data_IF_146346399059
#
_entry.id   IF_146346399059
#
_cell.length_a   1.000
_cell.length_b   1.000
_cell.length_c   1.000
_cell.angle_alpha   90.00
_cell.angle_beta   90.00
_cell.angle_gamma   90.00
#
_symmetry.space_group_name_H-M   'P 1'
#
loop_
_entity.id
_entity.type
_entity.pdbx_description
1 polymer ?
#
# COMPACT_ATOMS: atom_id res chain seq x y z
N UNK A 1 -10.20 32.24 -9.47
CA UNK A 1 -10.82 30.42 -8.86
C UNK A 1 -10.20 30.21 -7.98
N UNK A 2 -10.04 29.80 -6.82
CA UNK A 2 -9.39 29.85 -5.93
C UNK A 2 -9.15 28.13 -5.65
N UNK A 3 -8.18 27.98 -5.95
CA UNK A 3 -7.62 26.58 -6.05
C UNK A 3 -7.79 25.65 -5.08
N UNK A 4 -8.06 25.85 -3.52
CA UNK A 4 -7.94 25.32 -2.26
C UNK A 4 -8.96 24.60 -1.47
N UNK A 5 -9.74 24.65 -2.59
CA UNK A 5 -11.17 23.26 -2.51
C UNK A 5 -11.14 22.21 -3.09
N UNK A 6 -10.22 21.91 -4.16
CA UNK A 6 -10.03 20.50 -4.53
C UNK A 6 -9.43 19.62 -3.91
N UNK A 7 -8.57 19.84 -2.95
CA UNK A 7 -7.71 19.33 -1.75
C UNK A 7 -8.19 18.77 -1.02
N UNK A 8 -9.53 19.76 -0.67
CA UNK A 8 -10.10 19.14 0.66
C UNK A 8 -11.85 18.49 0.11
N UNK A 9 -11.63 18.87 -1.16
CA UNK A 9 -12.69 17.43 -1.78
C UNK A 9 -12.10 16.16 -2.25
N UNK A 10 -11.06 16.10 -2.36
CA UNK A 10 -10.13 14.94 -2.22
C UNK A 10 -9.95 14.22 -0.76
N UNK A 11 -10.10 14.74 0.30
CA UNK A 11 -9.82 14.51 1.52
C UNK A 11 -11.13 13.97 2.38
N UNK A 12 -12.67 13.69 1.30
CA UNK A 12 -13.26 13.33 2.01
C UNK A 12 -13.75 12.29 1.11
N UNK A 13 -13.36 12.47 0.01
CA UNK A 13 -13.57 10.84 -0.77
C UNK A 13 -13.99 9.49 -0.43
N UNK A 14 -14.67 8.77 -0.06
CA UNK A 14 -14.71 7.34 0.45
C UNK A 14 -13.75 6.21 -0.29
N UNK A 15 -13.77 6.61 -1.81
CA UNK A 15 -12.58 5.54 -2.11
C UNK A 15 -11.46 5.98 -1.57
N UNK A 16 -10.77 7.22 -1.50
CA UNK A 16 -9.35 7.41 -1.28
C UNK A 16 -9.23 6.73 0.07
N UNK A 17 -10.44 7.02 1.10
CA UNK A 17 -10.10 6.69 2.15
C UNK A 17 -9.82 4.74 2.27
N UNK A 18 -10.59 4.57 1.51
CA UNK A 18 -9.86 3.05 1.38
C UNK A 18 -9.15 2.60 0.99
N UNK A 19 -8.83 2.98 -0.02
CA UNK A 19 -7.51 3.25 -0.88
C UNK A 19 -6.58 3.40 -0.26
N UNK A 20 -6.14 4.32 0.72
CA UNK A 20 -5.06 4.70 1.51
C UNK A 20 -5.14 3.16 2.74
N UNK A 21 -6.71 3.23 3.42
CA UNK A 21 -6.38 2.45 4.50
C UNK A 21 -5.59 0.78 3.91
N UNK A 22 -6.79 0.43 2.49
CA UNK A 22 -6.25 -0.81 2.35
C UNK A 22 -4.48 -0.96 2.03
N UNK A 23 -4.02 0.12 1.18
CA UNK A 23 -2.29 0.31 0.87
C UNK A 23 -1.70 0.11 2.44
N UNK A 24 -1.96 1.49 3.10
CA UNK A 24 -1.39 1.56 4.58
C UNK A 24 -1.41 0.18 5.32
N UNK A 25 -2.03 -0.68 5.34
CA UNK A 25 -2.32 -2.21 6.51
C UNK A 25 -1.58 -2.96 5.46
N UNK A 26 -1.61 -2.77 4.12
CA UNK A 26 -0.56 -4.53 3.77
C UNK A 26 0.39 -3.91 4.10
N UNK A 27 1.17 -2.41 3.63
CA UNK A 27 2.83 -2.04 3.74
C UNK A 27 2.79 -2.54 5.61
N UNK A 28 2.08 -2.08 6.27
CA UNK A 28 2.24 -2.55 7.73
C UNK A 28 2.65 -3.73 8.18
N UNK A 29 1.42 -4.46 7.45
CA UNK A 29 1.81 -5.85 7.55
C UNK A 29 3.22 -6.40 7.41
N UNK A 30 3.64 -6.12 5.96
CA UNK A 30 5.14 -6.49 5.28
C UNK A 30 6.09 -5.58 6.29
N UNK A 31 5.94 -4.57 6.74
CA UNK A 31 6.79 -4.13 8.10
C UNK A 31 7.09 -5.14 9.09
N UNK A 32 5.93 -5.30 9.37
CA UNK A 32 5.59 -6.11 10.83
C UNK A 32 6.06 -7.61 10.99
N UNK A 33 5.69 -8.14 9.93
CA UNK A 33 6.36 -9.70 9.14
C UNK A 33 7.66 -9.38 8.78
N UNK A 34 8.68 -8.63 8.85
CA UNK A 34 9.96 -8.47 8.31
C UNK A 34 10.55 -8.27 9.90
N UNK A 35 9.97 -7.61 10.41
CA UNK A 35 10.82 -6.52 11.62
C UNK A 35 10.64 -6.68 12.66
N UNK A 36 8.94 -6.94 12.93
CA UNK A 36 8.21 -7.01 13.89
C UNK A 36 7.65 -8.46 14.39
N UNK A 37 8.69 -9.17 14.48
CA UNK A 37 7.27 -10.51 14.84
C UNK A 37 6.93 -11.00 16.03
N UNK A 38 6.77 -10.09 16.92
CA UNK A 38 5.81 -9.71 18.21
C UNK A 38 4.56 -9.35 17.94
N UNK A 39 4.44 -9.01 16.79
CA UNK A 39 3.04 -8.16 16.32
C UNK A 39 2.13 -8.69 15.20
N UNK A 40 2.65 -10.17 15.08
CA UNK A 40 1.83 -11.48 14.15
C UNK A 40 0.52 -11.14 14.16
N UNK A 41 -0.23 -11.50 15.56
CA UNK A 41 -1.38 -11.35 15.91
C UNK A 41 -2.19 -10.34 14.93
N UNK A 42 -1.39 -9.34 15.77
CA UNK A 42 -2.06 -7.67 15.29
C UNK A 42 -2.10 -7.52 13.51
N UNK A 43 -1.37 -8.43 12.62
CA UNK A 43 -1.18 -8.71 11.10
C UNK A 43 -2.04 -9.79 11.16
N UNK A 44 -2.05 -10.58 11.72
CA UNK A 44 -3.15 -11.53 11.69
C UNK A 44 -4.72 -10.80 11.46
N UNK A 45 -5.09 -10.17 12.48
CA UNK A 45 -6.12 -9.48 12.48
C UNK A 45 -6.45 -7.99 11.70
N UNK A 46 -4.97 -7.82 11.02
CA UNK A 46 -5.32 -6.47 10.50
C UNK A 46 -5.19 -7.14 8.64
N UNK A 47 -5.14 -8.49 8.20
CA UNK A 47 -5.25 -9.04 7.29
C UNK A 47 -6.65 -9.90 6.89
N UNK A 48 -7.10 -10.13 7.91
CA UNK A 48 -8.71 -10.03 8.27
C UNK A 48 -9.20 -9.07 8.16
N UNK A 49 -9.45 -7.81 8.14
CA UNK A 49 -9.70 -6.80 8.36
C UNK A 49 -10.13 -6.30 6.89
N UNK A 50 -8.76 -6.11 6.11
CA UNK A 50 -8.66 -6.49 4.45
C UNK A 50 -9.56 -7.37 3.99
N UNK A 51 -9.76 -8.38 4.20
CA UNK A 51 -10.34 -9.63 3.55
C UNK A 51 -11.59 -9.43 3.62
N UNK A 52 -12.16 -8.67 4.44
CA UNK A 52 -13.51 -8.46 5.01
C UNK A 52 -13.83 -7.27 4.08
N UNK A 53 -13.27 -6.33 3.31
CA UNK A 53 -13.25 -4.79 2.85
C UNK A 53 -13.05 -5.17 1.29
N UNK A 54 -12.58 -6.10 1.03
CA UNK A 54 -12.11 -6.75 -0.47
C UNK A 54 -13.61 -6.40 -1.61
N UNK A 55 -14.52 -7.07 -1.25
CA UNK A 55 -15.68 -7.00 -2.40
C UNK A 55 -16.07 -5.38 -2.50
N UNK A 56 -16.51 -4.82 -1.57
CA UNK A 56 -16.04 -2.85 -1.66
C UNK A 56 -15.58 -2.52 -2.30
N UNK A 57 -13.62 -3.11 -1.88
CA UNK A 57 -12.55 -2.01 -2.58
C UNK A 57 -12.85 -2.01 -4.14
N UNK A 58 -12.98 -3.53 -4.78
CA UNK A 58 -12.52 -3.85 -5.93
C UNK A 58 -13.72 -2.78 -6.59
N UNK A 59 -15.19 -3.14 -6.11
CA UNK A 59 -16.35 -2.59 -6.84
C UNK A 59 -16.25 -1.04 -6.77
N UNK A 60 -15.66 -0.33 -5.82
CA UNK A 60 -15.53 1.33 -5.81
C UNK A 60 -14.08 1.43 -6.92
N UNK A 61 -13.01 0.45 -6.92
CA UNK A 61 -12.22 0.49 -7.70
C UNK A 61 -12.43 1.13 -9.32
N UNK A 62 -13.26 -0.28 -9.45
CA UNK A 62 -13.89 -0.37 -10.89
C UNK A 62 -14.56 0.69 -11.55
N UNK A 63 -15.16 1.42 -10.18
CA UNK A 63 -16.64 2.66 -10.51
C UNK A 63 -15.14 4.36 -10.63
N UNK A 64 -14.12 3.96 -9.97
CA UNK A 64 -13.07 5.03 -10.23
C UNK A 64 -12.24 4.73 -10.88
N UNK A 65 -12.69 3.92 -11.57
CA UNK A 65 -11.48 2.91 -12.93
C UNK A 65 -9.77 3.64 -12.52
N UNK A 66 -9.17 2.88 -11.74
CA UNK A 66 -8.52 2.50 -10.88
C UNK A 66 -8.09 1.30 -11.41
N UNK A 67 -7.40 0.87 -12.39
CA UNK A 67 -7.54 -0.62 -13.06
C UNK A 67 -5.66 -1.31 -11.73
N UNK A 68 -5.32 -0.35 -11.18
CA UNK A 68 -4.10 -0.75 -10.36
C UNK A 68 -4.70 -1.23 -9.04
N UNK A 69 -5.57 -0.45 -8.30
CA UNK A 69 -5.82 -0.79 -7.19
C UNK A 69 -6.77 -1.91 -7.36
N UNK A 70 -7.55 -2.08 -8.16
CA UNK A 70 -8.54 -3.16 -8.50
C UNK A 70 -7.39 -4.29 -8.71
N UNK A 71 -6.59 -4.54 -9.33
CA UNK A 71 -5.50 -5.56 -9.38
C UNK A 71 -4.96 -5.45 -7.94
N UNK A 72 -4.68 -4.84 -7.32
CA UNK A 72 -4.09 -5.02 -5.62
C UNK A 72 -5.40 -6.08 -5.35
N UNK A 73 -6.54 -5.40 -4.82
CA UNK A 73 -7.60 -5.90 -4.31
C UNK A 73 -8.03 -7.38 -4.66
N UNK A 74 -7.72 -7.48 -6.05
CA UNK A 74 -8.29 -8.77 -6.99
C UNK A 74 -6.83 -10.01 -6.22
N UNK A 75 -5.74 -9.42 -6.18
CA UNK A 75 -5.10 -10.30 -5.80
C UNK A 75 -4.79 -10.62 -3.98
N UNK A 76 -4.95 -9.65 -3.50
CA UNK A 76 -5.42 -9.95 -2.10
C UNK A 76 -6.46 -10.87 -1.96
N UNK A 77 -7.76 -10.26 -2.56
CA UNK A 77 -8.80 -11.45 -2.40
C UNK A 77 -8.61 -13.30 -2.83
N UNK A 78 -8.09 -13.23 -3.20
CA UNK A 78 -7.10 -14.09 -3.36
C UNK A 78 -5.92 -15.04 -2.10
N UNK A 79 -4.87 -14.42 -2.31
CA UNK A 79 -4.48 -14.41 -1.12
C UNK A 79 -4.17 -14.67 0.34
N UNK A 80 -4.82 -13.53 1.10
CA UNK A 80 -5.20 -13.35 2.15
C UNK A 80 -6.16 -14.61 2.73
N UNK A 81 -6.74 -15.13 2.32
CA UNK A 81 -6.99 -16.32 3.33
C UNK A 81 -5.77 -17.56 3.70
N UNK A 82 -5.77 -17.66 2.63
CA UNK A 82 -4.18 -18.85 2.40
C UNK A 82 -2.83 -17.91 3.08
N UNK A 83 -2.15 -16.70 3.08
CA UNK A 83 -1.66 -16.06 4.15
C UNK A 83 -1.89 -16.57 5.26
N UNK A 84 -2.95 -15.92 6.23
CA UNK A 84 -3.71 -15.96 7.48
C UNK A 84 -3.67 -17.39 7.78
N UNK A 85 -3.95 -18.23 7.14
CA UNK A 85 -3.61 -19.65 7.36
C UNK A 85 -2.30 -20.43 8.47
N UNK A 86 -1.57 -19.81 6.71
CA UNK A 86 0.13 -20.29 6.82
C UNK A 86 0.43 -19.17 8.61
N UNK A 87 0.33 -18.04 8.49
CA UNK A 87 0.46 -17.25 9.86
C UNK A 87 0.10 -17.86 11.04
N UNK A 88 -1.58 -18.00 10.68
CA UNK A 88 -1.91 -19.36 12.16
C UNK A 88 -0.89 -20.69 12.61
N UNK A 89 -0.63 -21.37 11.59
CA UNK A 89 -0.31 -22.55 11.73
C UNK A 89 0.95 -22.75 12.16
N UNK A 90 2.02 -21.99 11.19
CA UNK A 90 3.40 -21.73 11.79
C UNK A 90 3.61 -20.56 12.58
N UNK A 91 4.97 -20.80 13.51
CA UNK A 91 5.22 -19.44 14.37
C UNK A 91 7.24 -19.09 14.14
N UNK A 92 7.53 -19.04 13.36
CA UNK A 92 8.58 -18.96 12.88
C UNK A 92 8.86 -18.01 11.77
N UNK A 93 10.09 -17.20 12.28
CA UNK A 93 10.66 -16.03 11.24
C UNK A 93 10.61 -15.98 9.89
N UNK A 94 11.29 -17.44 9.26
CA UNK A 94 11.14 -18.07 7.89
C UNK A 94 9.70 -17.81 7.43
N UNK A 95 8.96 -18.11 7.92
CA UNK A 95 7.47 -18.05 7.06
C UNK A 95 6.66 -17.14 6.95
N UNK A 96 7.07 -16.07 8.36
CA UNK A 96 6.68 -14.71 8.14
C UNK A 96 7.50 -13.72 7.26
N UNK A 97 8.65 -13.89 6.91
CA UNK A 97 9.32 -13.49 5.67
C UNK A 97 9.14 -14.10 4.28
N UNK A 98 8.63 -15.22 4.37
CA UNK A 98 8.04 -15.87 3.26
C UNK A 98 6.51 -14.93 3.17
N UNK A 99 5.76 -14.95 3.92
CA UNK A 99 4.40 -14.04 3.93
C UNK A 99 4.14 -12.82 3.68
N UNK A 100 5.55 -12.61 4.28
CA UNK A 100 6.11 -10.62 3.74
C UNK A 100 5.89 -10.84 2.03
N UNK A 101 7.07 -11.85 1.19
CA UNK A 101 7.18 -11.85 -0.21
C UNK A 101 5.78 -11.91 -0.33
N UNK A 102 5.09 -12.79 -0.55
CA UNK A 102 3.87 -13.09 -0.82
C UNK A 102 3.12 -11.93 -0.95
N UNK A 103 3.37 -11.43 0.06
CA UNK A 103 2.00 -9.74 -0.24
C UNK A 103 2.32 -8.90 -0.34
N UNK A 104 4.20 -8.79 -0.84
CA UNK A 104 4.61 -7.80 -1.54
C UNK A 104 4.45 -8.61 -3.76
N UNK A 105 4.26 -9.53 -3.81
CA UNK A 105 3.82 -9.85 -4.90
C UNK A 105 2.37 -9.02 -5.21
N UNK A 106 1.34 -9.73 -4.50
CA UNK A 106 -0.03 -8.91 -4.31
C UNK A 106 0.21 -7.96 -5.13
N UNK A 107 1.25 -6.68 -4.97
CA UNK A 107 1.14 -5.21 -4.98
C UNK A 107 1.69 -4.92 -6.56
N UNK A 108 0.77 -4.27 -7.26
CA UNK A 108 1.27 -3.65 -8.39
C UNK A 108 2.72 -3.08 -8.18
N UNK A 109 3.68 -2.84 -9.18
CA UNK A 109 4.55 -2.06 -8.64
C UNK A 109 5.07 -0.64 -8.46
N UNK A 110 3.65 -0.12 -9.32
CA UNK A 110 3.45 1.43 -9.71
C UNK A 110 3.09 1.65 -7.98
N UNK A 111 2.33 0.69 -7.31
CA UNK A 111 1.72 0.65 -5.98
C UNK A 111 3.02 0.44 -4.95
N UNK A 112 3.61 0.30 -4.80
CA UNK A 112 4.82 -0.32 -4.27
C UNK A 112 5.46 0.59 -3.56
N UNK A 113 6.01 0.66 -2.49
CA UNK A 113 6.78 1.30 -1.45
C UNK A 113 7.69 0.74 -0.82
N UNK A 114 8.93 0.31 -1.70
CA UNK A 114 9.74 -0.18 -1.13
C UNK A 114 10.69 0.08 -0.09
N UNK A 115 10.53 1.80 -0.04
CA UNK A 115 11.18 2.39 0.84
C UNK A 115 10.97 2.14 2.43
N UNK A 116 9.69 1.91 2.65
CA UNK A 116 8.93 1.97 3.72
C UNK A 116 9.19 -0.24 3.94
N UNK A 117 9.57 -0.69 3.07
CA UNK A 117 9.78 -2.26 3.96
C UNK A 117 11.17 -2.49 4.29
N UNK A 118 12.20 -1.31 3.97
CA UNK A 118 13.78 -1.18 4.19
C UNK A 118 14.08 -0.43 5.36
N UNK A 119 14.09 -0.65 6.74
CA UNK A 119 14.64 0.04 7.78
C UNK A 119 15.69 0.90 7.35
N UNK A 120 16.97 0.33 6.86
CA UNK A 120 18.17 1.09 6.50
C UNK A 120 17.66 2.00 5.45
N UNK A 121 17.28 2.08 4.80
CA UNK A 121 16.63 3.59 4.24
C UNK A 121 16.30 4.46 4.69
N UNK A 122 16.56 5.64 5.25
CA UNK A 122 16.56 6.57 5.76
C UNK A 122 15.30 7.20 5.26
N UNK A 123 13.93 7.20 5.67
CA UNK A 123 12.89 8.11 5.42
C UNK A 123 13.03 9.43 4.92
N UNK A 124 13.29 9.47 3.67
CA UNK A 124 13.55 10.66 3.03
C UNK A 124 12.08 11.40 3.52
N UNK A 125 12.01 12.65 4.32
CA UNK A 125 10.74 13.72 4.55
C UNK A 125 10.18 13.45 3.23
N UNK A 126 8.81 13.61 3.21
CA UNK A 126 7.68 14.00 2.36
C UNK A 126 7.83 15.57 2.07
N UNK A 127 9.08 16.37 2.66
CA UNK A 127 9.16 17.82 2.53
C UNK A 127 10.71 17.55 1.41
N UNK A 128 11.42 16.63 1.38
CA UNK A 128 12.88 16.45 0.69
C UNK A 128 12.38 15.42 -0.90
N UNK A 129 11.02 14.73 -0.84
CA UNK A 129 10.40 14.22 -1.82
C UNK A 129 9.52 15.23 -2.70
N UNK A 130 9.23 16.12 -2.18
CA UNK A 130 8.04 17.01 -3.20
C UNK A 130 9.80 18.10 -3.39
N UNK A 131 10.81 18.38 -2.85
CA UNK A 131 11.89 19.19 -3.24
C UNK A 131 12.52 18.67 -4.39
N UNK A 132 12.63 17.20 -4.34
CA UNK A 132 13.05 15.98 -5.90
C UNK A 132 12.22 16.05 -6.69
N UNK A 133 11.25 16.19 -6.36
CA UNK A 133 9.80 16.04 -7.40
C UNK A 133 9.94 17.32 -8.39
N UNK A 134 9.99 18.55 -8.09
CA UNK A 134 10.77 19.62 -8.14
C UNK A 134 11.39 20.09 -9.02
N UNK A 135 12.74 19.83 -8.39
CA UNK A 135 13.84 19.69 -9.38
C UNK A 135 14.01 19.01 -10.33
N UNK A 136 13.07 17.77 -10.54
CA UNK A 136 13.55 17.28 -11.97
C UNK A 136 12.10 17.84 -12.62
N UNK A 137 11.46 18.45 -12.11
CA UNK A 137 10.44 19.16 -13.25
C UNK A 137 11.35 20.72 -14.12
N UNK A 138 11.97 21.15 -13.33
CA UNK A 138 12.39 21.96 -13.75
C UNK A 138 13.87 21.96 -14.95
N UNK A 139 14.08 20.40 -14.69
CA UNK A 139 15.78 19.96 -15.56
C UNK A 139 14.99 20.05 -17.29
N UNK A 140 13.64 20.38 -17.70
CA UNK A 140 13.53 20.28 -19.13
C UNK A 140 12.65 21.70 -19.30
N UNK A 141 13.44 23.08 -19.58
CA UNK A 141 13.07 23.81 -20.25
C UNK A 141 12.91 23.68 -21.90
N UNK A 142 11.41 23.50 -22.10
CA UNK A 142 11.74 23.36 -23.53
C UNK A 142 12.27 24.77 -24.48
N UNK A 143 13.02 24.59 -25.37
CA UNK A 143 13.61 25.48 -26.12
C UNK A 143 12.53 25.63 -27.45
N UNK A 144 11.99 26.39 -27.17
CA UNK A 144 11.09 26.74 -28.49
C UNK A 144 12.00 27.95 -29.31
N UNK A 145 12.11 26.84 -30.34
CA UNK A 145 12.30 27.28 -31.75
C UNK A 145 11.02 27.84 -32.37
#
# INVERSE_FOLDING_TARGET
MPRHDIKRILADDPYNERRIFVLSCVHDAIYYLRHGPHRRNDVIATLEKISDEMGIAISSSVVEHDPQFERLCRNLELMLPVLIRILNKHKDRVTDKDVADDLISCIPSVLQQPKKWNPDIEEISDEEEFEQEQRRQKKYPYHHQ
#
